data_IF_944724017898
#
_entry.id   IF_944724017898
#
_cell.length_a   1.000
_cell.length_b   1.000
_cell.length_c   1.000
_cell.angle_alpha   90.00
_cell.angle_beta   90.00
_cell.angle_gamma   90.00
#
_symmetry.space_group_name_H-M   'P 1'
#
loop_
_entity.id
_entity.type
_entity.pdbx_description
1 polymer ?
#
# COMPACT_ATOMS: atom_id res chain seq x y z
N UNK A 1 -16.52 1.14 -4.32
CA UNK A 1 -17.02 2.90 -4.62
C UNK A 1 -15.00 3.51 -5.75
N UNK A 2 -15.70 3.79 -6.57
CA UNK A 2 -14.35 4.59 -7.71
C UNK A 2 -14.43 6.15 -7.41
N UNK A 3 -13.17 6.72 -6.89
CA UNK A 3 -13.27 7.96 -7.06
C UNK A 3 -12.59 8.27 -8.82
N UNK A 4 -13.28 9.86 -8.93
CA UNK A 4 -12.58 9.33 -10.61
C UNK A 4 -12.40 11.48 -10.35
N UNK A 5 -10.96 11.67 -10.70
CA UNK A 5 -10.36 13.14 -10.62
C UNK A 5 -11.28 13.79 -11.92
N UNK A 6 -11.13 15.25 -12.01
CA UNK A 6 -10.66 15.58 -12.87
C UNK A 6 -9.70 15.89 -13.65
N UNK A 7 -9.58 16.41 -15.08
CA UNK A 7 -8.00 15.89 -15.76
C UNK A 7 -7.17 16.98 -14.75
N UNK A 8 -7.28 18.35 -14.82
CA UNK A 8 -6.28 19.19 -13.82
C UNK A 8 -6.23 18.68 -12.33
N UNK A 9 -7.29 17.71 -12.04
CA UNK A 9 -6.53 17.15 -10.44
C UNK A 9 -5.78 15.91 -10.48
N UNK A 10 -6.14 15.56 -11.63
CA UNK A 10 -4.98 13.78 -12.18
C UNK A 10 -3.86 13.45 -11.54
N UNK A 11 -3.91 12.58 -10.77
CA UNK A 11 -3.11 12.15 -9.45
C UNK A 11 -1.98 11.31 -11.08
N UNK A 12 -0.62 11.74 -11.27
CA UNK A 12 0.57 11.61 -12.72
C UNK A 12 1.54 10.91 -12.49
N UNK A 13 2.29 10.91 -11.03
CA UNK A 13 3.55 10.63 -10.42
C UNK A 13 3.08 9.77 -9.14
N UNK A 14 3.45 8.24 -9.19
CA UNK A 14 3.50 7.67 -7.85
C UNK A 14 3.76 8.38 -6.32
N UNK A 15 4.66 9.40 -6.36
CA UNK A 15 4.62 10.01 -5.33
C UNK A 15 3.16 11.24 -5.39
N UNK A 16 2.82 11.39 -6.12
CA UNK A 16 1.29 12.13 -6.47
C UNK A 16 0.34 11.28 -5.51
N UNK A 17 -0.09 10.13 -6.06
CA UNK A 17 -0.67 8.93 -5.26
C UNK A 17 -0.03 8.63 -4.07
N UNK A 18 1.05 8.70 -3.49
CA UNK A 18 1.54 7.97 -2.01
C UNK A 18 1.22 9.72 -1.06
N UNK A 19 1.32 10.60 -2.17
CA UNK A 19 0.88 12.01 -1.41
C UNK A 19 -0.93 12.21 -0.48
N UNK A 20 -1.05 11.37 -1.63
CA UNK A 20 -2.96 11.41 -1.37
C UNK A 20 -3.20 10.28 -0.58
N UNK A 21 -3.09 8.74 -1.00
CA UNK A 21 -3.48 7.71 -0.62
C UNK A 21 -2.07 7.19 0.49
N UNK A 22 -2.14 7.54 1.75
CA UNK A 22 -1.62 7.48 2.64
C UNK A 22 -2.36 7.48 4.23
N UNK A 23 -1.03 6.23 4.94
CA UNK A 23 -2.04 6.40 6.22
C UNK A 23 -1.11 6.65 7.57
N UNK A 24 -1.26 6.50 8.67
CA UNK A 24 -0.59 6.54 9.79
C UNK A 24 -0.49 5.40 10.30
N UNK A 25 0.65 4.15 10.69
CA UNK A 25 0.55 3.26 11.65
C UNK A 25 0.62 3.67 13.01
N UNK A 26 -0.91 2.97 13.85
CA UNK A 26 -1.80 3.53 14.73
C UNK A 26 -1.28 2.72 15.85
N UNK A 27 -0.99 2.56 16.87
CA UNK A 27 -0.55 1.80 17.82
C UNK A 27 -1.39 0.70 18.07
N UNK A 28 -1.49 -0.40 17.89
CA UNK A 28 -3.05 -1.65 17.85
C UNK A 28 -3.49 -1.72 19.15
N UNK A 29 -2.73 -1.00 20.50
CA UNK A 29 -4.04 -1.34 21.57
C UNK A 29 -5.07 0.26 21.46
N UNK A 30 -4.53 1.20 20.81
CA UNK A 30 -5.49 2.45 21.30
C UNK A 30 -6.30 2.14 19.82
N UNK A 31 -6.35 1.97 18.64
CA UNK A 31 -6.96 1.57 17.15
C UNK A 31 -6.59 0.58 16.52
N UNK A 32 -6.85 -1.36 17.14
CA UNK A 32 -6.94 -1.90 16.55
C UNK A 32 -7.19 -2.34 15.70
N UNK A 33 -8.61 -1.82 15.12
CA UNK A 33 -9.22 -1.81 13.73
C UNK A 33 -8.34 -1.22 12.81
N UNK A 34 -8.38 -0.20 13.00
CA UNK A 34 -7.17 0.97 12.02
C UNK A 34 -5.75 0.55 11.83
N UNK A 35 -5.41 -0.08 12.61
CA UNK A 35 -3.97 -0.65 12.53
C UNK A 35 -4.14 -1.96 11.99
N UNK A 36 -5.05 -2.75 11.68
CA UNK A 36 -5.31 -4.09 10.76
C UNK A 36 -5.11 -3.61 9.32
N UNK A 37 -6.55 -2.69 9.72
CA UNK A 37 -6.66 -2.02 7.99
C UNK A 37 -5.14 -1.39 7.25
N UNK A 38 -4.63 -0.59 7.84
CA UNK A 38 -3.44 0.06 7.17
C UNK A 38 -2.72 -1.26 7.22
N UNK A 39 -2.28 -1.99 8.01
CA UNK A 39 -0.98 -3.16 7.96
C UNK A 39 -1.84 -4.37 6.77
N UNK A 40 -3.13 -4.54 6.77
CA UNK A 40 -3.26 -5.51 5.24
C UNK A 40 -3.22 -5.02 4.10
N UNK A 41 -3.61 -3.27 3.82
CA UNK A 41 -3.92 -2.66 2.86
C UNK A 41 -2.69 -1.99 2.15
N UNK A 42 -2.47 -1.18 3.03
CA UNK A 42 -1.15 -0.20 2.70
C UNK A 42 -0.02 -0.71 3.02
N UNK A 43 0.76 -1.37 3.53
CA UNK A 43 2.02 -2.63 3.59
C UNK A 43 1.72 -3.65 2.67
N UNK A 44 2.82 -3.45 2.17
CA UNK A 44 4.15 -5.04 1.06
C UNK A 44 3.83 -5.62 2.44
N UNK A 45 3.56 -7.02 2.55
CA UNK A 45 3.90 -8.47 3.45
C UNK A 45 5.16 -8.50 3.15
N UNK A 46 5.81 -9.08 3.91
CA UNK A 46 7.09 -9.53 3.57
C UNK A 46 7.27 -10.87 2.51
N UNK A 47 8.05 -10.12 1.27
CA UNK A 47 8.77 -10.55 0.30
C UNK A 47 9.79 -10.86 -0.34
N UNK A 48 10.58 -10.93 -1.05
CA UNK A 48 11.61 -11.24 -1.65
C UNK A 48 11.94 -12.89 -0.79
N UNK A 49 13.66 -12.47 -0.55
CA UNK A 49 14.16 -13.77 0.12
C UNK A 49 13.08 -14.33 1.50
N UNK A 50 12.61 -13.48 1.85
CA UNK A 50 11.61 -13.79 3.04
C UNK A 50 10.76 -14.78 2.87
N UNK A 51 10.03 -14.00 1.72
CA UNK A 51 8.48 -14.77 1.01
C UNK A 51 9.13 -14.77 -0.60
N UNK A 52 9.59 -15.92 -0.89
CA UNK A 52 9.82 -15.73 -2.47
C UNK A 52 8.76 -16.61 -3.13
N UNK A 53 7.59 -17.09 -2.43
CA UNK A 53 6.63 -17.44 -3.60
C UNK A 53 5.33 -16.93 -2.93
N UNK A 54 5.33 -15.85 -2.93
CA UNK A 54 4.33 -15.23 -3.28
C UNK A 54 4.25 -14.40 -4.31
N UNK A 55 3.01 -14.05 -5.02
CA UNK A 55 2.04 -13.45 -6.24
C UNK A 55 2.96 -12.37 -6.93
N UNK A 56 3.01 -11.31 -6.07
CA UNK A 56 4.18 -9.69 -5.93
C UNK A 56 5.98 -10.15 -6.69
N UNK A 57 6.39 -12.03 -6.63
CA UNK A 57 7.36 -12.08 -7.01
C UNK A 57 7.92 -12.10 -8.39
N UNK A 58 8.54 -11.95 -9.09
CA UNK A 58 9.11 -12.27 -10.62
C UNK A 58 10.38 -11.76 -10.57
N UNK A 59 10.81 -13.53 -11.24
CA UNK A 59 12.32 -13.33 -11.51
C UNK A 59 13.26 -13.08 -10.24
N UNK A 60 12.51 -13.70 -9.42
CA UNK A 60 13.81 -13.38 -7.67
C UNK A 60 13.44 -12.09 -7.40
N UNK A 61 12.71 -10.83 -8.16
CA UNK A 61 12.90 -9.31 -7.40
C UNK A 61 11.37 -9.61 -7.31
N UNK A 62 10.61 -8.69 -6.01
CA UNK A 62 9.63 -7.85 -5.55
C UNK A 62 9.30 -7.11 -7.12
N UNK A 63 7.92 -7.01 -7.99
CA UNK A 63 7.73 -6.16 -8.65
C UNK A 63 6.29 -5.65 -8.16
N UNK A 64 6.15 -5.13 -6.76
CA UNK A 64 4.90 -4.67 -6.38
C UNK A 64 5.49 -3.03 -6.68
#
# INVERSE_FOLDING_TARGET
>A
MLLIFDEDDKLNTPDDYDYVVRAEILKQDEEPKLHVAVIKHMLHGPCGHIKPNVPCMKNGMCKK
#
